data_IF_351862446615
#
_entry.id   IF_351862446615
#
_cell.length_a   1.000
_cell.length_b   1.000
_cell.length_c   1.000
_cell.angle_alpha   90.00
_cell.angle_beta   90.00
_cell.angle_gamma   90.00
#
_symmetry.space_group_name_H-M   'P 1'
#
loop_
_entity.id
_entity.type
_entity.pdbx_description
1 polymer ?
#
# COMPACT_ATOMS: atom_id res chain seq x y z
N UNK A 1 26.20 -7.74 -1.96
CA UNK A 1 25.14 -8.04 -0.78
C UNK A 1 25.42 -5.85 -0.79
N UNK A 2 25.11 -5.10 -1.42
CA UNK A 2 24.75 -3.45 -1.05
C UNK A 2 23.97 -3.30 -0.29
N UNK A 3 24.80 -2.20 1.13
CA UNK A 3 23.62 -1.98 2.15
C UNK A 3 23.31 -0.49 1.49
N UNK A 4 22.28 -0.77 1.29
CA UNK A 4 21.55 0.24 0.78
C UNK A 4 21.67 1.53 2.19
N UNK A 5 22.20 2.54 1.89
CA UNK A 5 22.58 3.59 2.82
C UNK A 5 21.36 4.57 3.09
N UNK A 6 20.84 4.74 4.01
CA UNK A 6 19.53 5.30 5.01
C UNK A 6 20.12 6.49 4.50
N UNK A 7 18.94 7.41 3.47
CA UNK A 7 19.12 8.54 2.82
C UNK A 7 18.49 9.65 4.40
N UNK A 8 19.82 10.07 4.32
CA UNK A 8 19.48 11.47 5.65
C UNK A 8 18.81 12.78 5.48
N UNK A 9 18.26 12.40 4.29
CA UNK A 9 17.61 14.14 4.31
C UNK A 9 16.43 13.89 3.40
N UNK A 10 15.10 13.46 4.22
CA UNK A 10 13.86 13.20 3.72
C UNK A 10 13.21 14.40 2.79
N UNK A 11 13.29 14.49 1.83
CA UNK A 11 12.48 16.00 0.52
C UNK A 11 11.10 16.03 1.67
N UNK A 12 10.71 17.51 1.65
CA UNK A 12 9.68 18.05 2.38
C UNK A 12 8.53 17.62 1.10
N UNK A 13 7.15 17.04 2.11
CA UNK A 13 6.02 16.28 1.68
C UNK A 13 5.37 17.73 0.56
N UNK A 14 5.66 19.07 0.61
CA UNK A 14 5.62 19.78 -0.42
C UNK A 14 6.45 19.48 -2.15
N UNK A 15 7.46 18.44 -1.85
CA UNK A 15 7.41 18.18 -3.48
C UNK A 15 6.53 16.96 -3.83
N UNK A 16 6.53 15.88 -3.31
CA UNK A 16 6.04 14.84 -3.65
C UNK A 16 3.91 15.05 -3.38
N UNK A 17 3.50 16.23 -2.93
CA UNK A 17 2.35 17.21 -3.26
C UNK A 17 2.46 18.33 -4.59
N UNK A 18 3.36 18.68 -5.24
CA UNK A 18 3.14 19.02 -6.29
C UNK A 18 3.76 18.04 -7.54
N UNK A 19 4.06 16.76 -7.04
CA UNK A 19 4.09 15.58 -8.43
C UNK A 19 2.43 15.25 -8.05
N UNK A 20 2.40 14.68 -7.18
CA UNK A 20 0.86 13.90 -6.75
C UNK A 20 -0.78 14.20 -6.63
N UNK A 21 -0.56 15.99 -6.48
CA UNK A 21 -1.51 16.71 -6.52
C UNK A 21 -2.51 16.35 -5.88
N UNK A 22 -3.90 16.13 -5.95
CA UNK A 22 -4.82 15.54 -5.19
C UNK A 22 -4.86 14.10 -4.94
N UNK A 23 -3.89 13.22 -5.02
CA UNK A 23 -3.74 11.89 -5.15
C UNK A 23 -2.76 11.72 -4.46
N UNK A 24 -2.08 13.13 -3.83
CA UNK A 24 -0.96 13.01 -2.49
C UNK A 24 -2.01 12.79 -1.02
N UNK A 25 -1.57 11.61 -0.37
CA UNK A 25 -2.23 11.06 0.51
C UNK A 25 -0.50 11.70 1.83
N UNK A 26 -0.56 11.76 2.46
CA UNK A 26 0.86 12.03 3.08
C UNK A 26 1.08 10.86 4.02
N UNK A 27 -0.32 10.12 4.52
CA UNK A 27 -0.30 8.84 4.98
C UNK A 27 0.18 7.68 4.49
N UNK A 28 0.12 7.58 2.45
CA UNK A 28 0.60 7.26 1.89
C UNK A 28 2.02 7.35 1.07
N UNK A 29 2.90 8.28 1.78
CA UNK A 29 4.12 9.12 1.46
C UNK A 29 5.57 7.63 1.70
N UNK A 30 5.91 7.14 0.88
CA UNK A 30 6.94 5.93 1.04
C UNK A 30 7.90 6.86 2.01
N UNK A 31 8.24 8.04 1.53
CA UNK A 31 9.36 8.92 1.90
C UNK A 31 9.09 9.42 3.12
N UNK A 32 8.27 9.51 4.14
CA UNK A 32 7.78 10.03 4.88
C UNK A 32 7.37 8.81 6.02
N UNK A 33 6.46 7.85 5.28
CA UNK A 33 6.46 6.26 6.00
C UNK A 33 7.14 5.74 6.52
N UNK A 34 6.96 4.95 8.37
CA UNK A 34 8.81 4.52 8.65
C UNK A 34 8.72 3.76 7.38
N UNK A 35 10.31 3.12 7.53
CA UNK A 35 11.06 2.56 6.79
C UNK A 35 9.87 0.51 7.36
N UNK A 36 9.33 -0.31 6.02
CA UNK A 36 8.86 -0.79 6.53
C UNK A 36 9.87 -2.62 7.35
N UNK A 37 9.85 -3.02 7.93
CA UNK A 37 10.37 -4.27 8.12
C UNK A 37 10.74 -4.87 7.23
N UNK A 38 12.05 -5.51 7.40
CA UNK A 38 12.94 -6.58 6.20
C UNK A 38 11.33 -7.52 6.41
N UNK A 39 10.66 -8.31 6.67
CA UNK A 39 10.09 -9.37 6.75
C UNK A 39 8.62 -8.81 6.55
N UNK A 40 8.62 -7.08 5.96
CA UNK A 40 7.03 -7.09 5.50
C UNK A 40 7.59 -5.95 4.30
N UNK A 41 8.72 -6.12 3.72
CA UNK A 41 9.28 -5.57 2.24
C UNK A 41 8.26 -6.20 1.50
N UNK A 42 8.32 -7.32 0.63
CA UNK A 42 7.63 -7.95 -0.34
C UNK A 42 6.09 -7.62 -0.11
N UNK A 43 5.53 -7.48 0.91
CA UNK A 43 3.85 -7.23 1.21
C UNK A 43 3.59 -5.92 1.20
N UNK A 44 4.60 -4.69 1.14
CA UNK A 44 4.41 -3.81 1.18
C UNK A 44 4.67 -3.36 -0.32
N UNK A 45 5.65 -3.41 -0.81
CA UNK A 45 5.56 -3.66 -2.42
C UNK A 45 4.14 -3.95 -3.42
N UNK A 46 3.88 -5.25 -2.56
CA UNK A 46 2.70 -5.70 -3.67
C UNK A 46 1.75 -4.84 -3.46
N UNK A 47 1.08 -4.81 -2.09
CA UNK A 47 0.31 -3.65 -1.63
C UNK A 47 0.28 -2.20 -2.23
N UNK A 48 1.09 -1.36 -2.30
CA UNK A 48 1.44 -0.24 -3.15
C UNK A 48 0.96 -0.27 -4.76
N UNK A 49 1.56 -1.63 -5.31
CA UNK A 49 1.04 -2.21 -6.90
C UNK A 49 -0.25 -1.87 -6.73
N UNK A 50 -1.32 -2.98 -5.97
CA UNK A 50 -2.68 -2.92 -6.20
C UNK A 50 -3.45 -1.76 -5.06
N UNK A 51 -3.01 -1.10 -4.56
CA UNK A 51 -3.96 -0.61 -3.32
C UNK A 51 -5.16 0.18 -4.12
N UNK A 52 -4.95 0.59 -5.34
CA UNK A 52 -6.15 1.14 -5.84
C UNK A 52 -7.00 0.52 -6.79
N UNK A 53 -7.23 -1.25 -6.58
CA UNK A 53 -7.81 -1.72 -6.87
C UNK A 53 -8.99 -2.77 -6.17
N UNK A 54 -9.76 -2.07 -6.16
CA UNK A 54 -10.93 -2.43 -5.01
C UNK A 54 -11.92 -3.35 -5.83
N UNK A 55 -12.65 -4.47 -4.89
CA UNK A 55 -13.40 -4.65 -4.75
C UNK A 55 -14.49 -3.86 -4.48
N UNK A 56 -16.17 -3.28 -5.15
CA UNK A 56 -16.46 -2.72 -4.46
C UNK A 56 -18.16 -3.54 -4.26
N UNK A 57 -18.27 -2.89 -2.79
CA UNK A 57 -19.99 -3.21 -2.85
C UNK A 57 -20.82 -2.22 -3.64
N UNK A 58 -21.68 -2.61 -4.48
CA UNK A 58 -22.47 -2.01 -5.33
C UNK A 58 -22.68 -0.44 -5.04
N UNK A 59 -23.96 -0.25 -3.77
CA UNK A 59 -24.49 1.26 -3.53
C UNK A 59 -23.29 1.32 -2.05
N UNK A 60 -22.29 1.12 -2.07
CA UNK A 60 -21.76 1.12 -0.79
C UNK A 60 -19.88 1.40 -1.09
N UNK A 61 -18.80 1.57 -0.15
CA UNK A 61 -17.64 1.75 -0.15
C UNK A 61 -16.88 0.26 -0.61
N UNK A 62 -15.13 0.44 -0.81
CA UNK A 62 -14.88 -0.74 -0.95
C UNK A 62 -15.31 -1.15 0.09
N UNK A 63 -14.78 -3.21 -0.32
CA UNK A 63 -14.97 -3.85 0.37
C UNK A 63 -13.99 -5.03 0.93
N UNK A 64 -12.87 -4.73 -0.47
CA UNK A 64 -11.77 -5.94 0.11
C UNK A 64 -10.66 -5.20 -1.38
N UNK A 65 -9.90 -5.64 -1.51
CA UNK A 65 -8.76 -5.37 -2.40
C UNK A 65 -9.11 -6.90 -3.51
N UNK A 66 -9.06 -6.35 -4.96
CA UNK A 66 -8.98 -7.30 -5.83
C UNK A 66 -7.92 -8.51 -5.62
N UNK A 67 -8.48 -9.38 -5.17
CA UNK A 67 -7.45 -10.71 -4.71
C UNK A 67 -6.87 -10.81 -6.19
N UNK A 68 -7.18 -11.14 -7.40
CA UNK A 68 -6.34 -11.68 -8.81
C UNK A 68 -5.65 -10.18 -8.80
N UNK A 69 -5.50 -9.40 -8.91
CA UNK A 69 -4.89 -8.17 -8.67
C UNK A 69 -3.23 -8.53 -7.42
N UNK A 70 -3.49 -8.36 -6.76
CA UNK A 70 -2.58 -9.45 -5.57
C UNK A 70 -1.96 -10.36 -6.34
N UNK A 71 -2.47 -11.59 -6.79
CA UNK A 71 -1.74 -12.73 -7.67
C UNK A 71 -0.97 -12.31 -8.65
N UNK A 72 -1.63 -11.42 -9.98
CA UNK A 72 -0.91 -11.19 -10.61
C UNK A 72 0.34 -10.41 -10.60
N UNK A 73 0.54 -9.37 -9.33
CA UNK A 73 1.65 -8.71 -8.97
C UNK A 73 2.40 -9.57 -7.84
N UNK A 74 1.84 -10.66 -7.36
CA UNK A 74 3.22 -11.25 -6.92
C UNK A 74 3.84 -12.11 -7.99
N UNK A 75 3.29 -12.67 -8.88
CA UNK A 75 3.61 -13.27 -10.42
C UNK A 75 4.75 -12.66 -10.73
N UNK A 76 4.49 -11.16 -11.06
CA UNK A 76 5.33 -10.11 -11.80
C UNK A 76 6.67 -10.09 -11.13
N UNK A 77 6.38 -9.96 -9.79
CA UNK A 77 7.78 -9.61 -8.65
C UNK A 77 8.24 -10.80 -8.17
N UNK A 78 8.04 -11.76 -8.66
CA UNK A 78 8.71 -13.08 -8.90
C UNK A 78 8.82 -13.50 -7.04
N UNK A 79 7.76 -13.04 -6.34
CA UNK A 79 7.53 -12.91 -4.83
C UNK A 79 7.75 -14.98 -4.14
N UNK A 80 8.59 -15.46 -3.97
CA UNK A 80 9.05 -16.60 -3.15
C UNK A 80 7.90 -17.36 -1.69
N UNK A 81 7.27 -16.59 -1.42
CA UNK A 81 6.69 -16.98 -0.38
C UNK A 81 5.42 -16.56 -0.68
N UNK A 82 4.27 -16.82 -1.21
CA UNK A 82 2.82 -16.51 -1.75
C UNK A 82 1.84 -16.44 -0.80
N UNK A 83 2.38 -17.63 -0.26
CA UNK A 83 1.07 -17.26 1.15
C UNK A 83 1.40 -16.72 2.23
N UNK A 84 2.59 -16.50 2.69
CA UNK A 84 2.62 -15.52 3.39
C UNK A 84 2.56 -14.07 3.21
N UNK A 85 2.98 -13.85 2.00
CA UNK A 85 2.65 -12.32 1.17
C UNK A 85 1.36 -11.66 1.22
N UNK A 86 0.87 -12.91 0.88
CA UNK A 86 -0.72 -12.52 -0.06
C UNK A 86 -1.50 -12.36 1.23
N UNK A 87 -1.50 -13.28 2.60
CA UNK A 87 -2.08 -13.11 3.91
C UNK A 87 -1.84 -11.49 4.41
N UNK A 88 -0.44 -11.01 4.23
CA UNK A 88 -0.35 -10.27 4.59
C UNK A 88 -0.54 -8.49 4.11
N UNK A 89 -1.12 -8.83 2.85
CA UNK A 89 -1.46 -7.37 1.96
C UNK A 89 -3.01 -7.41 2.10
N UNK A 90 -3.35 -8.79 2.19
CA UNK A 90 -5.18 -8.77 2.68
C UNK A 90 -5.42 -8.08 3.65
N UNK A 91 -4.10 -8.69 4.93
CA UNK A 91 -4.60 -7.68 6.03
C UNK A 91 -4.04 -6.58 6.27
N UNK A 92 -3.40 -5.72 5.51
CA UNK A 92 -2.54 -4.23 5.32
C UNK A 92 -4.47 -3.86 4.74
N UNK A 93 -4.78 -4.34 3.53
CA UNK A 93 -6.07 -3.66 2.56
C UNK A 93 -7.28 -3.44 3.59
N UNK A 94 -7.42 -4.70 4.35
CA UNK A 94 -8.60 -4.43 5.14
C UNK A 94 -8.53 -3.37 6.37
N UNK A 95 -7.67 -2.93 6.79
CA UNK A 95 -7.00 -2.03 7.85
C UNK A 95 -7.22 -0.91 6.89
N UNK A 96 -6.64 -0.51 5.94
CA UNK A 96 -6.89 0.56 5.05
C UNK A 96 -8.41 1.30 4.70
N UNK A 97 -9.19 -0.05 3.86
CA UNK A 97 -10.44 -0.14 3.68
C UNK A 97 -11.28 0.31 4.76
N UNK A 98 -10.96 -0.18 5.86
CA UNK A 98 -11.59 -0.05 7.49
C UNK A 98 -11.88 0.99 7.60
N UNK A 99 -10.66 2.01 7.99
CA UNK A 99 -9.75 3.34 8.22
C UNK A 99 -10.84 4.13 6.93
N UNK A 100 -11.20 4.30 5.93
CA UNK A 100 -11.22 4.85 4.45
C UNK A 100 -13.05 4.75 5.01
N UNK A 101 -13.84 3.99 5.05
CA UNK A 101 -14.93 3.32 5.44
C UNK A 101 -15.55 3.99 6.73
N UNK A 102 -14.77 4.00 7.36
CA UNK A 102 -14.90 4.88 8.88
C UNK A 102 -14.79 6.52 8.80
N UNK A 103 -14.17 6.99 8.15
CA UNK A 103 -13.81 8.02 8.28
C UNK A 103 -14.81 8.64 6.50
N UNK A 104 -15.67 7.96 5.69
CA UNK A 104 -16.66 8.25 5.38
C UNK A 104 -18.49 8.57 5.92
N UNK A 105 -18.37 7.64 6.93
CA UNK A 105 -19.34 7.43 7.88
C UNK A 105 -19.83 8.55 8.71
N UNK A 106 -18.46 9.50 9.13
CA UNK A 106 -18.26 10.31 10.30
C UNK A 106 -17.93 11.69 9.78
N UNK A 107 -18.61 11.68 8.03
CA UNK A 107 -18.43 13.01 7.14
C UNK A 107 -20.22 13.21 7.16
#
# INVERSE_FOLDING_TARGET
MGRVERIKDKPSCEKCKKIKGDRFDPDQCKICLPDCLPENEEAEQIYFTVQDQFIMSGMGGPVALNQLAIYEAMKLYDIKDKQDCFEKVVILGRHFIKKQNDEARNK
#
